data_IF_159980509455
#
_entry.id   IF_159980509455
#
_cell.length_a   1.000
_cell.length_b   1.000
_cell.length_c   1.000
_cell.angle_alpha   90.00
_cell.angle_beta   90.00
_cell.angle_gamma   90.00
#
_symmetry.space_group_name_H-M   'P 1'
#
loop_
_entity.id
_entity.type
_entity.pdbx_description
1 polymer ?
#
# COMPACT_ATOMS: atom_id res chain seq x y z
N UNK A 1 16.79 -36.94 -61.73
CA UNK A 1 16.34 -37.20 -60.53
C UNK A 1 16.02 -35.71 -59.77
N UNK A 2 14.67 -35.46 -59.91
CA UNK A 2 13.71 -34.56 -59.28
C UNK A 2 13.60 -34.95 -57.23
N UNK A 3 13.49 -33.80 -56.58
CA UNK A 3 12.67 -33.07 -55.93
C UNK A 3 13.06 -32.05 -55.30
N UNK A 4 12.24 -30.97 -55.82
CA UNK A 4 11.98 -29.88 -55.26
C UNK A 4 11.70 -29.19 -53.69
N UNK A 5 12.40 -29.44 -52.58
CA UNK A 5 11.55 -29.21 -51.75
C UNK A 5 10.78 -27.41 -51.17
N UNK A 6 9.99 -27.22 -51.31
CA UNK A 6 9.18 -25.66 -51.33
C UNK A 6 8.81 -26.41 -50.39
N UNK A 7 8.97 -25.97 -49.00
CA UNK A 7 8.10 -25.81 -48.02
C UNK A 7 8.84 -24.14 -47.24
N UNK A 8 8.00 -23.05 -47.49
CA UNK A 8 7.86 -21.85 -46.81
C UNK A 8 6.99 -21.27 -47.10
N UNK A 9 5.97 -21.62 -46.25
CA UNK A 9 4.45 -21.09 -45.37
C UNK A 9 5.04 -20.42 -44.55
N UNK A 10 5.89 -19.20 -44.92
CA UNK A 10 5.91 -18.00 -44.00
C UNK A 10 4.75 -17.06 -44.58
N UNK A 11 3.55 -17.45 -43.87
CA UNK A 11 2.44 -16.63 -43.46
C UNK A 11 3.36 -14.87 -42.69
N UNK A 12 3.61 -13.82 -43.14
CA UNK A 12 4.04 -12.74 -42.17
C UNK A 12 2.90 -12.38 -41.76
N UNK A 13 2.88 -11.65 -40.70
CA UNK A 13 1.83 -11.19 -39.61
C UNK A 13 1.38 -9.72 -40.45
N UNK A 14 0.08 -9.48 -40.69
CA UNK A 14 -0.71 -8.28 -41.50
C UNK A 14 -0.43 -7.12 -40.14
N UNK A 15 -0.24 -5.91 -41.05
CA UNK A 15 -0.38 -4.58 -40.62
C UNK A 15 -1.62 -4.20 -39.80
N UNK A 16 -2.59 -4.98 -40.66
CA UNK A 16 -4.46 -4.68 -40.01
C UNK A 16 -4.65 -5.48 -38.55
N UNK A 17 -4.18 -7.03 -38.60
CA UNK A 17 -3.94 -7.64 -37.35
C UNK A 17 -3.21 -7.21 -36.37
N UNK A 18 -2.38 -6.71 -36.03
CA UNK A 18 -1.83 -5.38 -35.89
C UNK A 18 -2.48 -4.20 -34.73
N UNK A 19 -3.17 -3.84 -36.01
CA UNK A 19 -3.90 -2.47 -35.75
C UNK A 19 -5.30 -2.92 -34.69
N UNK A 20 -5.94 -3.62 -35.21
CA UNK A 20 -6.67 -4.17 -34.43
C UNK A 20 -6.71 -4.62 -32.71
N UNK A 21 -5.36 -5.73 -33.22
CA UNK A 21 -4.77 -5.84 -31.55
C UNK A 21 -4.71 -4.19 -30.33
N UNK A 22 -3.88 -3.43 -31.17
CA UNK A 22 -3.75 -2.45 -30.06
C UNK A 22 -4.87 -1.36 -29.92
N UNK A 23 -5.75 -1.38 -30.86
CA UNK A 23 -6.99 -0.97 -30.34
C UNK A 23 -8.27 -1.68 -29.41
N UNK A 24 -7.97 -2.88 -29.16
CA UNK A 24 -8.41 -3.60 -28.09
C UNK A 24 -8.00 -3.49 -26.88
N UNK A 25 -6.31 -3.51 -26.82
CA UNK A 25 -5.54 -3.43 -25.72
C UNK A 25 -5.67 -1.59 -25.60
N UNK A 26 -6.17 -0.93 -26.27
CA UNK A 26 -5.88 0.82 -25.79
C UNK A 26 -7.64 0.64 -24.92
N UNK A 27 -8.31 0.19 -25.36
CA UNK A 27 -9.89 0.15 -24.73
C UNK A 27 -9.74 -0.60 -23.64
N UNK A 28 -8.93 -1.81 -22.98
CA UNK A 28 -9.44 -2.43 -21.85
C UNK A 28 -8.23 -1.35 -20.98
N UNK A 29 -7.25 -1.22 -21.65
CA UNK A 29 -6.06 -0.47 -20.86
C UNK A 29 -6.97 1.02 -20.07
N UNK A 30 -7.33 1.61 -20.94
CA UNK A 30 -8.18 2.69 -20.65
C UNK A 30 -9.17 2.85 -19.26
N UNK A 31 -9.76 1.61 -19.32
CA UNK A 31 -10.25 1.32 -17.88
C UNK A 31 -9.63 0.94 -17.01
N UNK A 32 -8.81 -0.10 -17.55
CA UNK A 32 -7.90 -0.99 -16.20
C UNK A 32 -6.95 0.12 -15.62
N UNK A 33 -6.40 0.83 -16.02
CA UNK A 33 -5.64 1.65 -15.49
C UNK A 33 -5.86 2.59 -14.51
N UNK A 34 -7.02 3.27 -14.49
CA UNK A 34 -7.68 4.10 -13.35
C UNK A 34 -8.19 3.12 -11.80
N UNK A 35 -8.57 2.12 -12.55
CA UNK A 35 -8.96 0.90 -11.50
C UNK A 35 -7.74 0.60 -10.63
N UNK A 36 -6.89 0.10 -11.78
CA UNK A 36 -5.54 -0.80 -10.64
C UNK A 36 -4.73 0.70 -9.71
N UNK A 37 -4.80 1.94 -10.33
CA UNK A 37 -4.75 3.19 -9.56
C UNK A 37 -5.57 2.93 -8.06
N UNK A 38 -6.59 3.29 -7.88
CA UNK A 38 -7.59 3.19 -7.22
C UNK A 38 -6.96 1.91 -6.20
N UNK A 39 -7.03 0.57 -6.60
CA UNK A 39 -6.57 -0.59 -6.15
C UNK A 39 -5.25 -0.69 -5.04
N UNK A 40 -4.89 -0.05 -6.11
CA UNK A 40 -3.11 0.29 -4.94
C UNK A 40 -3.17 1.35 -4.33
N UNK A 41 -3.99 1.98 -4.24
CA UNK A 41 -4.43 3.08 -3.35
C UNK A 41 -4.84 2.62 -2.02
N UNK A 42 -6.12 1.79 -2.54
CA UNK A 42 -6.58 1.00 -0.94
C UNK A 42 -5.46 -0.23 -0.15
N UNK A 43 -4.63 -0.55 -1.05
CA UNK A 43 -2.97 -1.49 -0.71
C UNK A 43 -2.37 -0.68 0.47
N UNK A 44 -2.33 0.41 -0.12
CA UNK A 44 -1.43 1.85 0.77
C UNK A 44 -1.95 1.83 1.89
N UNK A 45 -3.63 2.37 1.68
CA UNK A 45 -3.76 2.78 3.11
C UNK A 45 -3.97 1.83 4.14
N UNK A 46 -4.64 0.07 3.10
CA UNK A 46 -4.73 -0.97 4.02
C UNK A 46 -3.45 -1.26 5.30
N UNK A 47 -2.15 -0.94 4.50
CA UNK A 47 -0.79 -0.43 5.24
C UNK A 47 -0.51 0.56 6.24
N UNK A 48 -1.24 1.63 6.05
CA UNK A 48 -1.17 2.57 7.08
C UNK A 48 -2.05 2.21 8.25
N UNK A 49 -3.09 2.15 7.73
CA UNK A 49 -4.02 1.62 8.95
C UNK A 49 -3.80 0.06 10.33
N UNK A 50 -3.21 -0.50 9.53
CA UNK A 50 -2.37 -1.87 10.09
C UNK A 50 -1.01 -1.30 11.18
N UNK A 51 -0.52 -0.24 10.65
CA UNK A 51 0.50 0.27 11.07
C UNK A 51 0.43 0.86 12.58
N UNK A 52 -1.09 1.90 12.32
CA UNK A 52 -1.53 2.39 13.45
C UNK A 52 -1.51 1.47 14.06
N UNK A 53 -2.70 0.11 14.14
CA UNK A 53 -3.00 -0.73 14.97
C UNK A 53 -2.04 -1.56 15.63
N UNK A 54 -1.05 -1.50 14.87
CA UNK A 54 0.14 -2.63 15.33
C UNK A 54 0.83 -1.81 16.17
N UNK A 55 1.20 -0.43 16.23
CA UNK A 55 1.73 0.63 17.02
C UNK A 55 1.26 1.07 18.04
N UNK A 56 -0.16 1.23 17.98
CA UNK A 56 -1.10 1.01 19.63
C UNK A 56 -0.83 -0.33 20.31
N UNK A 57 -0.99 -1.45 19.58
CA UNK A 57 -0.81 -2.82 20.59
C UNK A 57 0.36 -2.87 21.11
N UNK A 58 1.65 -2.12 20.20
CA UNK A 58 3.13 -2.23 21.16
C UNK A 58 3.24 -0.99 21.94
N UNK A 59 2.61 0.44 21.95
CA UNK A 59 2.58 0.94 22.76
C UNK A 59 2.33 0.67 24.47
N UNK A 60 1.01 0.02 24.01
CA UNK A 60 0.20 -0.46 25.44
C UNK A 60 1.14 -1.66 26.15
N UNK A 61 1.81 -2.70 25.31
CA UNK A 61 3.04 -3.25 26.09
C UNK A 61 4.25 -2.17 26.28
N UNK A 62 4.26 -1.59 25.61
CA UNK A 62 5.49 -0.43 25.89
C UNK A 62 5.29 -0.14 27.45
N UNK A 63 3.80 0.38 27.77
CA UNK A 63 3.53 0.82 29.01
C UNK A 63 3.41 0.59 30.41
N UNK A 64 3.00 -0.59 29.73
CA UNK A 64 3.45 -2.20 30.78
C UNK A 64 4.60 -2.26 31.35
N UNK A 65 5.68 -2.36 30.60
CA UNK A 65 6.94 -2.48 31.15
C UNK A 65 8.07 -1.09 31.53
N UNK A 66 7.29 0.54 31.30
CA UNK A 66 8.01 1.43 31.17
C UNK A 66 7.23 2.39 31.80
N UNK A 67 6.48 2.11 33.02
CA UNK A 67 5.43 3.09 33.60
C UNK A 67 5.72 4.42 33.66
N UNK A 68 4.87 5.07 33.11
CA UNK A 68 4.63 7.12 33.10
C UNK A 68 5.67 7.43 32.49
N UNK A 69 6.49 6.38 31.26
CA UNK A 69 6.88 7.16 30.00
C UNK A 69 6.09 7.47 28.81
N UNK A 70 6.36 8.21 27.97
CA UNK A 70 6.10 8.10 26.49
C UNK A 70 6.84 7.43 25.63
N UNK A 71 5.35 6.75 24.97
CA UNK A 71 5.78 5.71 24.08
C UNK A 71 6.50 6.90 22.60
N UNK A 72 7.80 6.69 22.25
CA UNK A 72 7.43 7.45 21.08
C UNK A 72 7.92 6.31 19.47
N UNK A 73 8.54 5.93 18.45
CA UNK A 73 8.61 5.36 17.58
C UNK A 73 9.77 4.30 18.30
N UNK A 74 10.36 4.81 18.83
CA UNK A 74 11.79 3.67 19.58
C UNK A 74 10.63 2.75 20.64
N UNK A 75 10.06 3.70 21.35
CA UNK A 75 9.16 2.58 22.41
C UNK A 75 8.09 1.76 21.68
N UNK A 76 7.63 2.06 20.75
CA UNK A 76 6.65 1.30 20.17
C UNK A 76 8.09 -0.10 19.61
N UNK A 77 8.69 0.37 18.81
CA UNK A 77 9.84 -0.41 18.33
C UNK A 77 10.54 -1.30 19.02
N UNK A 78 10.81 -0.68 20.40
CA UNK A 78 11.11 -1.35 21.26
C UNK A 78 10.39 -3.01 21.84
N UNK A 79 9.36 -2.62 21.68
CA UNK A 79 8.06 -3.31 22.04
C UNK A 79 7.79 -4.48 20.92
N UNK A 80 8.44 -4.57 19.42
CA UNK A 80 8.50 -5.55 18.30
C UNK A 80 7.92 -4.81 17.52
N UNK A 81 7.08 -3.71 17.62
CA UNK A 81 6.39 -2.60 16.17
C UNK A 81 7.60 -2.23 15.06
N UNK A 82 6.70 -2.95 14.06
CA UNK A 82 7.81 -2.50 12.89
C UNK A 82 6.88 -1.63 11.85
N UNK A 83 7.33 -0.45 11.46
CA UNK A 83 7.02 0.08 10.73
C UNK A 83 6.77 -0.11 8.71
N UNK A 84 5.77 -0.28 8.28
CA UNK A 84 6.05 -1.07 7.13
C UNK A 84 6.72 0.18 5.98
N UNK A 85 7.12 -0.84 4.75
CA UNK A 85 7.70 -0.14 3.91
C UNK A 85 6.83 1.72 3.32
N UNK A 86 7.72 2.64 3.19
CA UNK A 86 7.08 4.12 2.64
C UNK A 86 6.23 4.35 4.03
N UNK A 87 5.74 3.70 4.78
CA UNK A 87 4.75 4.31 5.67
C UNK A 87 5.27 5.49 6.28
N UNK A 88 4.88 6.97 6.49
CA UNK A 88 5.28 7.82 7.45
C UNK A 88 4.31 7.61 8.75
N UNK A 89 5.09 7.39 10.11
CA UNK A 89 4.43 7.40 11.14
C UNK A 89 4.62 8.12 12.02
N UNK A 90 3.89 8.92 13.21
CA UNK A 90 4.28 9.47 14.16
C UNK A 90 3.58 8.60 15.84
N UNK A 91 4.54 8.36 16.29
CA UNK A 91 3.89 8.22 17.77
C UNK A 91 4.21 8.93 19.10
N UNK A 92 3.46 9.60 19.87
CA UNK A 92 4.13 10.56 21.22
C UNK A 92 2.66 9.95 21.87
N UNK A 93 3.65 10.22 23.38
CA UNK A 93 2.75 10.67 24.25
C UNK A 93 2.64 9.63 25.79
N UNK A 94 1.72 9.70 26.21
CA UNK A 94 1.69 9.12 27.67
C UNK A 94 0.69 8.25 27.01
N UNK A 95 0.43 6.91 28.12
CA UNK A 95 -0.55 6.20 27.71
C UNK A 95 -1.90 6.80 28.49
N UNK A 96 -2.25 7.86 28.82
CA UNK A 96 -3.70 8.59 28.77
C UNK A 96 -3.87 9.82 28.09
N UNK A 97 -2.47 9.88 27.04
CA UNK A 97 -2.46 11.12 26.04
C UNK A 97 -1.60 10.54 25.05
N UNK A 98 -1.87 9.35 24.55
CA UNK A 98 -1.49 8.73 23.14
C UNK A 98 -1.82 9.12 21.72
N UNK A 99 -1.17 9.68 20.91
CA UNK A 99 -0.97 10.06 19.59
C UNK A 99 -0.20 9.25 18.86
N UNK A 100 -0.77 8.84 17.63
CA UNK A 100 -0.41 8.12 16.53
C UNK A 100 -1.19 8.09 15.31
N UNK A 101 -0.17 8.54 14.76
CA UNK A 101 -0.76 8.94 13.19
C UNK A 101 0.08 8.06 12.20
N UNK A 102 -0.44 7.51 11.26
CA UNK A 102 0.49 6.81 9.78
C UNK A 102 -0.68 7.23 8.63
N UNK A 103 0.72 7.16 7.44
CA UNK A 103 0.06 8.08 6.21
C UNK A 103 1.14 6.93 5.68
N UNK A 104 0.37 6.91 4.47
CA UNK A 104 1.31 6.31 2.95
C UNK A 104 1.27 7.31 1.83
N UNK A 105 2.34 8.08 1.69
CA UNK A 105 2.82 8.79 0.15
C UNK A 105 1.63 8.63 -1.17
N UNK A 106 1.70 7.66 -1.53
CA UNK A 106 1.06 6.89 -2.34
C UNK A 106 -0.28 6.52 -2.25
N UNK A 107 -0.87 6.32 -0.93
CA UNK A 107 -2.28 6.43 -0.26
C UNK A 107 -3.03 7.31 0.16
N UNK A 108 -4.42 7.47 -0.40
CA UNK A 108 -4.98 8.49 -0.32
C UNK A 108 -5.78 9.12 1.39
N UNK A 109 -5.47 8.68 2.02
CA UNK A 109 -6.09 8.42 3.65
C UNK A 109 -4.69 8.69 5.07
N UNK A 110 -5.08 8.99 5.35
CA UNK A 110 -4.48 9.14 6.77
C UNK A 110 -5.29 8.50 7.93
N UNK A 111 -4.76 7.71 8.70
CA UNK A 111 -5.24 7.14 10.13
C UNK A 111 -3.95 7.44 11.24
N UNK A 112 -5.23 7.49 12.28
CA UNK A 112 -5.06 8.20 13.29
C UNK A 112 -5.62 7.07 14.65
N UNK A 113 -4.83 7.17 15.78
CA UNK A 113 -5.49 7.17 16.85
C UNK A 113 -5.23 7.02 18.34
N UNK A 114 -6.22 7.86 19.42
CA UNK A 114 -5.73 8.13 20.71
C UNK A 114 -5.43 7.12 21.69
N UNK A 115 -5.51 7.67 22.93
CA UNK A 115 -5.08 6.36 24.17
C UNK A 115 -6.31 5.64 24.48
N UNK A 116 -7.56 5.37 23.83
CA UNK A 116 -8.56 4.70 23.65
C UNK A 116 -8.34 3.39 22.67
N UNK A 117 -7.52 3.58 21.33
CA UNK A 117 -7.11 3.26 20.78
C UNK A 117 -8.60 3.03 19.76
N UNK A 118 -9.15 3.89 19.62
CA UNK A 118 -10.34 4.22 18.33
C UNK A 118 -9.23 4.77 17.56
N UNK A 119 -9.47 4.17 15.95
CA UNK A 119 -8.75 4.42 14.88
C UNK A 119 -9.70 5.42 14.21
N UNK A 120 -9.18 6.65 14.04
CA UNK A 120 -10.34 7.46 13.15
C UNK A 120 -9.49 7.61 11.40
N UNK A 121 -9.84 7.72 10.26
CA UNK A 121 -9.52 7.93 9.49
C UNK A 121 -9.75 9.34 8.73
N UNK A 122 -9.15 10.22 8.09
CA UNK A 122 -9.37 11.50 7.43
C UNK A 122 -8.38 11.28 6.01
N UNK A 123 -9.64 11.73 4.53
CA UNK A 123 -9.26 11.76 3.18
C UNK A 123 -8.44 12.98 3.26
N UNK A 124 -7.30 13.18 2.70
CA UNK A 124 -6.80 14.19 2.13
C UNK A 124 -7.57 14.51 0.71
N UNK A 125 -7.97 15.88 0.50
CA UNK A 125 -8.07 15.86 -0.99
C UNK A 125 -6.96 16.59 -2.09
#
# INVERSE_FOLDING_TARGET
>A
MLQKIRGNDQKGFTLIELMIVIAIIGILAAIAIPNFIAYRKRGYNSQANADVKNAFTSCQAYFVDYTGMDCSLNGASSSGWKKSEDTACSITGPSTALSIHCTHPEGDKQFSTDDTGEITEWHYE
#
